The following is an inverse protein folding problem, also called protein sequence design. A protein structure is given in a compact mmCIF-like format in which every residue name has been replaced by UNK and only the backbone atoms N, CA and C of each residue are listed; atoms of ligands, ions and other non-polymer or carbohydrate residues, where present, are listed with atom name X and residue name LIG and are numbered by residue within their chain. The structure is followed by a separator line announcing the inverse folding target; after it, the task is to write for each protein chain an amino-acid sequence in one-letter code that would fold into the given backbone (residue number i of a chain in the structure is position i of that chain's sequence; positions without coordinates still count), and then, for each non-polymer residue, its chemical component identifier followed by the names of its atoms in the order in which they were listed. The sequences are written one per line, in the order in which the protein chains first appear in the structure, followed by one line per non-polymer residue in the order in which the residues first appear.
data_IF_614482904158
#
_entry.id   IF_614482904158
#
_cell.length_a   1.000
_cell.length_b   1.000
_cell.length_c   1.000
_cell.angle_alpha   90.00
_cell.angle_beta   90.00
_cell.angle_gamma   90.00
#
_symmetry.space_group_name_H-M   'P 1'
#
loop_
_entity.id
_entity.type
_entity.pdbx_description
1 polymer ?
#
# COMPACT_ATOMS: atom_id res chain seq x y z
N UNK A 1 1.27 31.01 8.22
CA UNK A 1 1.78 32.27 7.06
C UNK A 1 0.79 31.11 5.68
N UNK A 2 0.16 31.95 5.38
CA UNK A 2 -0.25 31.37 3.86
C UNK A 2 0.57 31.71 3.11
N UNK A 3 1.01 30.32 2.11
CA UNK A 3 1.97 30.34 1.34
C UNK A 3 1.48 31.42 0.36
N UNK A 4 2.15 32.39 -0.55
CA UNK A 4 1.26 33.17 -1.89
C UNK A 4 1.22 32.31 -2.97
N UNK A 5 1.58 30.87 -2.80
CA UNK A 5 1.53 30.42 -3.94
C UNK A 5 0.20 29.33 -4.15
N UNK A 6 -0.06 29.17 -2.49
CA UNK A 6 -1.24 28.53 -2.52
C UNK A 6 -2.59 29.20 -2.59
N UNK A 7 -2.59 30.61 -2.21
CA UNK A 7 -3.29 31.36 -2.44
C UNK A 7 -3.65 32.37 -3.92
N UNK A 8 -2.76 31.83 -4.80
CA UNK A 8 -3.00 31.83 -6.39
C UNK A 8 -3.53 30.55 -6.86
N UNK A 9 -3.49 29.46 -6.21
CA UNK A 9 -3.72 28.41 -6.52
C UNK A 9 -5.55 28.56 -6.66
N UNK A 10 -5.44 28.66 -4.75
CA UNK A 10 -7.06 28.60 -4.69
C UNK A 10 -7.85 30.06 -5.57
N UNK A 11 -7.15 31.46 -5.96
CA UNK A 11 -8.22 31.85 -7.05
C UNK A 11 -8.21 31.19 -7.94
N UNK A 12 -7.08 30.86 -8.62
CA UNK A 12 -7.45 29.75 -9.81
C UNK A 12 -8.13 28.63 -10.40
N UNK A 13 -8.29 28.01 -8.93
CA UNK A 13 -9.50 27.24 -8.41
C UNK A 13 -11.21 27.61 -8.57
N UNK A 14 -10.86 28.90 -8.36
CA UNK A 14 -12.45 29.41 -8.06
C UNK A 14 -13.16 30.53 -9.09
N UNK A 15 -11.84 30.80 -9.81
CA UNK A 15 -12.25 31.58 -11.57
C UNK A 15 -12.37 30.92 -12.43
N UNK A 16 -13.39 29.91 -12.28
CA UNK A 16 -13.98 29.46 -13.61
C UNK A 16 -14.18 29.93 -14.92
N UNK A 17 -14.42 31.60 -14.86
CA UNK A 17 -14.41 32.39 -15.94
C UNK A 17 -13.32 32.52 -16.52
N UNK A 18 -12.33 33.02 -15.53
CA UNK A 18 -10.64 32.89 -15.99
C UNK A 18 -10.65 34.46 -16.59
N UNK A 19 -11.18 35.25 -15.83
CA UNK A 19 -11.19 36.97 -16.36
C UNK A 19 -10.45 37.68 -15.89
N UNK A 20 -10.03 37.00 -14.27
CA UNK A 20 -9.19 37.30 -13.06
C UNK A 20 -10.15 38.18 -12.20
N UNK A 21 -11.26 38.11 -12.38
CA UNK A 21 -12.46 38.32 -10.79
C UNK A 21 -13.06 37.22 -10.23
N UNK A 22 -13.49 37.70 -9.45
CA UNK A 22 -14.40 37.12 -8.85
C UNK A 22 -15.90 37.18 -8.78
N UNK A 23 -16.84 36.34 -9.71
CA UNK A 23 -18.19 37.09 -9.58
C UNK A 23 -18.69 36.82 -8.23
N UNK A 24 -19.89 36.91 -7.84
CA UNK A 24 -20.77 36.34 -6.33
C UNK A 24 -21.21 35.19 -6.78
N UNK A 25 -21.39 34.34 -7.75
CA UNK A 25 -21.56 32.86 -8.10
C UNK A 25 -20.18 32.16 -7.45
N UNK A 26 -19.12 32.68 -8.21
CA UNK A 26 -17.91 31.52 -7.81
C UNK A 26 -17.33 32.01 -6.50
N UNK A 27 -17.71 32.72 -6.05
CA UNK A 27 -16.95 33.26 -4.54
C UNK A 27 -18.23 32.76 -3.55
N UNK A 28 -19.44 31.84 -3.65
CA UNK A 28 -20.00 30.91 -2.97
C UNK A 28 -19.10 29.21 -2.84
N UNK A 29 -18.09 29.39 -3.79
CA UNK A 29 -17.71 28.13 -3.90
C UNK A 29 -16.37 28.44 -3.25
N UNK A 30 -16.03 29.49 -2.59
CA UNK A 30 -14.68 29.86 -2.00
C UNK A 30 -14.78 28.77 -0.03
N UNK A 31 -16.16 28.89 0.35
CA UNK A 31 -16.11 27.55 1.13
C UNK A 31 -15.97 25.81 0.64
N UNK A 32 -16.20 25.83 -0.39
CA UNK A 32 -16.01 24.41 -0.99
C UNK A 32 -14.44 24.12 -1.11
N UNK A 33 -13.99 25.09 -1.65
CA UNK A 33 -11.98 25.40 -1.84
C UNK A 33 -11.86 25.44 -0.73
N UNK A 34 -11.99 25.72 0.31
CA UNK A 34 -11.44 26.55 1.72
C UNK A 34 -11.78 24.63 2.60
N UNK A 35 -12.61 24.23 1.92
CA UNK A 35 -13.01 22.66 2.93
C UNK A 35 -12.03 21.90 2.24
N UNK A 36 -11.91 21.81 0.86
CA UNK A 36 -10.82 20.87 -0.03
C UNK A 36 -9.43 21.27 1.17
N UNK A 37 -8.48 20.26 1.61
CA UNK A 37 -7.38 20.42 2.17
C UNK A 37 -6.41 19.85 0.59
N UNK A 38 -6.22 21.38 -0.03
CA UNK A 38 -5.44 21.35 -1.16
C UNK A 38 -3.65 21.24 -0.63
N UNK A 39 -2.82 20.84 -1.41
CA UNK A 39 -1.52 20.22 -0.93
C UNK A 39 -0.59 20.62 -1.88
N UNK A 40 -0.01 21.64 -1.80
CA UNK A 40 1.16 21.64 -2.99
C UNK A 40 2.06 20.66 -2.71
N UNK A 41 2.85 20.03 -3.40
CA UNK A 41 4.00 18.48 -3.53
C UNK A 41 4.76 18.32 -4.33
N UNK A 42 5.75 19.29 -4.13
CA UNK A 42 7.10 18.72 -5.54
C UNK A 42 7.12 17.42 -5.97
N UNK A 43 6.79 17.47 -7.44
CA UNK A 43 6.74 16.00 -7.86
C UNK A 43 8.33 15.53 -7.57
N UNK A 44 9.30 15.58 -8.16
CA UNK A 44 10.91 15.40 -8.55
C UNK A 44 11.08 15.33 -7.09
N UNK A 45 12.12 14.16 -6.87
CA UNK A 45 12.87 13.62 -5.55
C UNK A 45 13.94 15.02 -5.05
N UNK A 46 14.87 15.08 -4.23
CA UNK A 46 15.79 16.19 -4.37
C UNK A 46 16.78 15.67 -5.35
N UNK A 47 16.79 13.86 -5.58
CA UNK A 47 18.02 13.39 -6.39
C UNK A 47 18.15 14.00 -7.80
N UNK A 48 16.75 13.80 -7.95
CA UNK A 48 16.21 13.76 -9.56
C UNK A 48 16.60 15.32 -10.14
N UNK A 49 16.39 16.33 -9.00
CA UNK A 49 16.31 17.59 -9.21
C UNK A 49 17.48 17.89 -9.34
N UNK A 50 18.58 17.16 -8.83
CA UNK A 50 20.11 17.45 -8.82
C UNK A 50 21.00 16.69 -9.46
N UNK A 51 20.69 15.71 -10.44
CA UNK A 51 20.74 14.29 -10.95
C UNK A 51 19.85 14.31 -12.47
N UNK A 52 19.05 15.43 -12.26
CA UNK A 52 17.87 14.64 -13.64
C UNK A 52 18.31 15.24 -15.35
N UNK A 53 19.56 16.09 -15.18
CA UNK A 53 20.18 17.07 -16.22
C UNK A 53 20.72 15.44 -16.99
N UNK A 54 21.60 14.33 -16.14
CA UNK A 54 22.06 13.53 -16.64
C UNK A 54 21.82 12.22 -17.73
N UNK A 55 22.22 12.02 -18.56
CA UNK A 55 21.69 11.30 -19.86
C UNK A 55 21.10 9.93 -19.43
N UNK A 56 21.47 9.25 -18.44
CA UNK A 56 21.15 8.19 -17.61
C UNK A 56 19.83 8.01 -17.18
N UNK A 57 19.63 9.42 -16.38
CA UNK A 57 18.40 9.84 -15.48
C UNK A 57 17.38 10.19 -16.40
N UNK A 58 17.32 10.43 -17.69
CA UNK A 58 16.56 10.85 -18.47
C UNK A 58 16.00 9.68 -19.11
N UNK A 59 17.28 8.60 -19.40
CA UNK A 59 16.89 7.15 -20.26
C UNK A 59 16.05 6.41 -19.04
N UNK A 60 16.21 6.58 -18.01
CA UNK A 60 15.06 5.60 -16.46
C UNK A 60 14.08 6.69 -16.83
N UNK A 61 13.91 7.80 -16.27
CA UNK A 61 12.72 8.49 -16.25
C UNK A 61 12.07 8.07 -17.94
N UNK A 62 12.54 8.02 -19.04
CA UNK A 62 11.62 7.94 -20.41
C UNK A 62 11.33 6.14 -20.82
N UNK A 63 12.05 5.50 -19.85
CA UNK A 63 11.93 3.54 -19.14
C UNK A 63 10.96 3.86 -18.64
N UNK A 64 10.69 4.37 -17.36
CA UNK A 64 9.57 3.92 -16.26
C UNK A 64 8.63 4.71 -16.45
N UNK A 65 8.46 5.99 -17.48
CA UNK A 65 7.03 7.00 -17.58
C UNK A 65 7.10 6.21 -19.17
N UNK A 66 5.43 6.05 -19.32
CA UNK A 66 4.02 6.35 -19.98
C UNK A 66 4.29 7.69 -21.25
N UNK A 67 4.76 7.67 -21.85
CA UNK A 67 4.58 9.33 -22.75
C UNK A 67 3.09 9.13 -23.40
N UNK A 68 2.43 8.42 -22.84
CA UNK A 68 0.88 8.35 -23.38
C UNK A 68 0.01 9.38 -22.74
N UNK A 69 -0.45 11.05 -23.59
CA UNK A 69 -1.23 11.62 -22.96
C UNK A 69 -2.57 10.86 -23.30
N UNK A 70 -2.78 10.47 -21.55
CA UNK A 70 -4.06 10.25 -21.69
C UNK A 70 -4.63 11.36 -21.07
N UNK A 71 -5.87 12.02 -21.49
CA UNK A 71 -6.73 12.92 -21.17
C UNK A 71 -6.73 13.35 -20.09
N UNK A 72 -6.20 15.14 -20.29
CA UNK A 72 -5.60 15.84 -19.01
C UNK A 72 -7.02 15.73 -17.85
N UNK A 73 -8.22 14.71 -17.64
CA UNK A 73 -8.85 15.25 -16.34
C UNK A 73 -8.39 15.43 -14.89
N UNK A 74 -7.19 14.67 -14.87
CA UNK A 74 -6.94 14.70 -13.57
C UNK A 74 -5.63 15.81 -13.20
N UNK A 75 -5.20 16.29 -14.15
CA UNK A 75 -3.66 17.44 -14.12
C UNK A 75 -2.53 16.55 -13.79
N UNK A 76 -2.39 15.87 -14.42
CA UNK A 76 -1.15 14.71 -14.85
C UNK A 76 -1.15 14.24 -15.94
N UNK A 77 -0.08 14.07 -16.75
CA UNK A 77 0.30 13.67 -18.69
C UNK A 77 1.10 12.70 -18.36
N UNK A 78 2.03 12.63 -17.20
CA UNK A 78 2.65 11.38 -17.30
C UNK A 78 2.67 10.37 -15.82
N UNK A 79 2.02 9.07 -15.92
CA UNK A 79 2.00 8.18 -15.20
C UNK A 79 2.95 7.03 -15.26
N UNK A 80 3.60 6.67 -14.70
CA UNK A 80 3.95 4.99 -14.42
C UNK A 80 3.49 3.99 -15.15
N UNK A 81 2.00 4.10 -14.04
CA UNK A 81 0.97 2.70 -14.74
C UNK A 81 0.97 2.84 -16.49
N UNK A 82 1.03 1.76 -16.95
CA UNK A 82 1.25 1.09 -18.64
C UNK A 82 2.28 1.33 -18.97
N UNK A 83 3.50 1.72 -18.03
CA UNK A 83 4.87 1.69 -18.59
C UNK A 83 5.48 0.63 -19.30
N UNK A 84 6.57 -0.04 -19.94
CA UNK A 84 7.08 -1.02 -20.35
C UNK A 84 7.65 -1.78 -19.02
N UNK A 85 8.40 -0.36 -18.45
CA UNK A 85 8.80 -0.95 -17.12
C UNK A 85 7.77 -1.82 -16.27
N UNK A 86 6.50 -0.86 -16.08
CA UNK A 86 5.56 -2.27 -15.27
C UNK A 86 4.84 -2.80 -15.59
N UNK A 87 4.93 -3.48 -16.95
CA UNK A 87 4.83 -4.17 -17.98
C UNK A 87 5.76 -5.41 -17.94
N UNK A 88 7.60 -5.19 -17.46
CA UNK A 88 8.37 -6.16 -16.93
C UNK A 88 8.14 -6.75 -15.29
N UNK A 89 7.90 -5.48 -14.73
CA UNK A 89 7.60 -5.92 -13.29
C UNK A 89 6.40 -6.92 -13.51
N UNK A 90 5.45 -6.12 -13.27
CA UNK A 90 3.74 -7.24 -13.52
C UNK A 90 3.81 -8.52 -14.07
N UNK A 91 5.15 -8.71 -14.90
CA UNK A 91 5.28 -10.31 -15.80
C UNK A 91 5.95 -10.98 -14.56
N UNK A 92 7.37 -10.31 -13.95
CA UNK A 92 8.04 -10.93 -13.16
C UNK A 92 7.47 -11.37 -11.50
N UNK A 93 6.01 -10.22 -11.52
CA UNK A 93 5.18 -10.30 -10.61
C UNK A 93 4.12 -11.85 -10.74
N UNK A 94 3.63 -12.15 -11.88
CA UNK A 94 2.70 -13.21 -12.34
C UNK A 94 3.70 -14.48 -12.36
N UNK A 95 5.34 -14.63 -13.28
CA UNK A 95 6.00 -15.87 -12.50
C UNK A 95 6.33 -16.13 -11.32
N UNK A 96 6.43 -15.12 -10.58
CA UNK A 96 6.78 -15.27 -8.78
C UNK A 96 5.55 -15.91 -7.87
N UNK A 97 4.65 -15.24 -8.33
CA UNK A 97 3.46 -15.85 -8.06
C UNK A 97 2.67 -17.39 -8.18
N UNK A 98 3.46 -17.71 -9.64
CA UNK A 98 3.18 -18.81 -10.20
C UNK A 98 3.84 -20.13 -8.93
N UNK A 99 5.38 -19.10 -8.94
CA UNK A 99 6.12 -20.25 -8.35
C UNK A 99 5.45 -20.35 -6.67
N UNK A 100 4.92 -19.21 -5.80
CA UNK A 100 4.99 -19.63 -4.58
C UNK A 100 3.98 -20.51 -5.08
N UNK A 101 2.67 -20.49 -5.30
CA UNK A 101 1.65 -21.68 -5.92
C UNK A 101 2.30 -22.88 -5.98
N UNK A 102 3.51 -22.68 -7.20
CA UNK A 102 3.98 -24.44 -6.84
C UNK A 102 4.93 -24.82 -6.04
N UNK A 103 4.87 -24.06 -4.89
CA UNK A 103 6.10 -23.98 -3.81
C UNK A 103 5.22 -24.74 -2.77
N UNK A 104 3.71 -23.68 -2.50
CA UNK A 104 2.69 -24.01 -1.60
C UNK A 104 2.01 -25.24 -1.93
N UNK A 105 1.97 -26.02 -3.54
CA UNK A 105 1.36 -27.44 -3.39
C UNK A 105 2.35 -28.39 -2.97
N UNK A 106 3.24 -28.07 -3.43
CA UNK A 106 4.36 -29.52 -2.34
C UNK A 106 4.15 -29.34 -1.47
N UNK A 107 4.20 -28.05 -0.61
CA UNK A 107 4.35 -28.34 1.12
C UNK A 107 3.07 -28.53 1.17
N UNK A 108 1.89 -28.80 0.50
CA UNK A 108 0.77 -29.16 0.80
C UNK A 108 0.68 -30.38 0.65
N UNK A 109 1.72 -31.14 -0.09
CA UNK A 109 1.13 -32.73 -0.57
C UNK A 109 2.45 -33.44 0.31
N UNK A 110 3.03 -32.57 1.34
CA UNK A 110 4.20 -33.15 2.09
C UNK A 110 5.53 -33.75 1.63
N UNK A 111 5.44 -33.00 -0.18
CA UNK A 111 6.95 -33.46 -1.04
C UNK A 111 8.11 -32.62 -0.24
N UNK A 112 9.13 -33.29 -0.19
CA UNK A 112 10.76 -32.58 -0.15
C UNK A 112 10.80 -31.20 -1.19
N UNK A 113 10.30 -30.42 -0.76
CA UNK A 113 10.66 -29.22 -1.32
C UNK A 113 12.28 -29.00 -1.87
N UNK A 114 12.29 -28.87 -3.13
CA UNK A 114 13.60 -28.52 -3.83
C UNK A 114 14.48 -27.39 -3.48
N UNK A 115 15.87 -27.75 -2.93
CA UNK A 115 16.78 -26.57 -2.83
C UNK A 115 16.70 -25.45 -3.51
N UNK A 116 16.24 -25.47 -4.82
CA UNK A 116 16.97 -24.31 -5.91
C UNK A 116 15.22 -23.53 -5.31
N UNK A 117 14.00 -23.69 -4.81
CA UNK A 117 13.22 -22.90 -4.24
C UNK A 117 13.29 -21.51 -3.79
N UNK A 118 14.25 -22.14 -2.94
CA UNK A 118 14.83 -21.10 -1.94
C UNK A 118 16.03 -20.18 -2.66
N UNK A 119 16.93 -20.29 -3.50
CA UNK A 119 17.55 -19.56 -4.28
C UNK A 119 16.68 -18.84 -5.27
N UNK A 120 15.80 -18.95 -6.05
CA UNK A 120 14.61 -18.62 -6.77
C UNK A 120 13.85 -17.68 -5.65
N UNK A 121 13.58 -17.74 -4.44
CA UNK A 121 13.02 -16.51 -4.08
C UNK A 121 13.53 -15.89 -3.59
N UNK A 122 14.91 -15.93 -2.77
CA UNK A 122 15.96 -14.52 -3.04
C UNK A 122 16.09 -14.16 -4.06
N UNK A 123 16.17 -14.44 -5.65
CA UNK A 123 16.10 -13.88 -6.45
C UNK A 123 15.20 -12.71 -6.71
N UNK A 124 13.67 -13.40 -6.61
CA UNK A 124 12.37 -12.59 -6.87
C UNK A 124 12.72 -11.63 -5.74
N UNK A 125 12.99 -11.72 -4.63
CA UNK A 125 13.07 -10.41 -3.36
C UNK A 125 13.90 -9.59 -4.07
N UNK A 126 15.24 -9.60 -4.40
CA UNK A 126 15.84 -8.97 -4.67
C UNK A 126 15.78 -8.22 -5.81
N UNK A 127 14.83 -8.59 -7.01
CA UNK A 127 14.25 -8.06 -8.32
C UNK A 127 13.57 -6.82 -8.10
N UNK A 128 12.66 -6.59 -6.54
CA UNK A 128 11.91 -5.88 -6.37
C UNK A 128 12.62 -4.28 -5.64
N UNK A 129 13.20 -5.09 -5.07
CA UNK A 129 14.49 -3.65 -4.32
C UNK A 129 14.81 -2.49 -5.32
N UNK A 130 15.27 -2.89 -6.73
CA UNK A 130 15.75 -1.92 -7.57
C UNK A 130 14.27 -0.58 -8.37
N UNK A 131 13.13 -1.79 -8.55
CA UNK A 131 12.20 -1.06 -8.46
C UNK A 131 11.50 0.03 -7.71
N UNK A 132 11.80 -0.22 -6.15
CA UNK A 132 11.57 0.83 -5.70
C UNK A 132 12.53 2.17 -5.10
N UNK A 133 13.73 1.44 -5.38
CA UNK A 133 14.64 2.49 -5.43
C UNK A 133 14.48 3.44 -6.72
N UNK A 134 14.33 2.69 -8.09
CA UNK A 134 14.25 3.47 -9.03
C UNK A 134 13.07 4.64 -9.05
N UNK A 135 12.02 4.02 -8.66
CA UNK A 135 10.66 5.06 -8.45
C UNK A 135 11.07 5.75 -7.63
N UNK A 136 11.55 6.00 -6.54
CA UNK A 136 11.77 6.43 -5.41
C UNK A 136 13.07 8.03 -5.77
N UNK A 137 14.07 7.11 -6.50
CA UNK A 137 14.90 8.08 -7.62
C UNK A 137 14.28 9.00 -8.14
N UNK A 138 12.99 9.24 -8.80
CA UNK A 138 12.27 9.69 -9.21
C UNK A 138 11.57 10.71 -9.26
N UNK A 139 10.25 10.56 -8.13
CA UNK A 139 9.38 10.61 -7.34
C UNK A 139 9.82 11.05 -5.90
N UNK A 140 9.30 12.21 -5.13
CA UNK A 140 9.81 13.10 -3.95
C UNK A 140 8.82 12.00 -3.55
N UNK A 141 8.91 11.41 -2.11
CA UNK A 141 9.03 10.90 -0.71
C UNK A 141 7.14 11.11 -0.64
N UNK A 142 6.73 12.34 -0.20
CA UNK A 142 5.63 12.43 -0.23
C UNK A 142 4.65 12.58 -1.38
N UNK A 143 5.18 12.42 -2.88
CA UNK A 143 4.11 11.71 -3.83
C UNK A 143 4.13 10.42 -3.98
N UNK A 144 5.31 10.12 -3.92
CA UNK A 144 5.04 8.49 -3.84
C UNK A 144 4.49 7.74 -2.95
N UNK A 145 4.24 8.01 -0.96
CA UNK A 145 3.66 7.83 -0.12
C UNK A 145 1.85 8.53 -0.58
N UNK A 146 1.85 9.20 -1.17
CA UNK A 146 0.68 9.28 -1.65
C UNK A 146 -0.40 8.92 -2.74
N UNK A 147 -0.11 7.86 -3.23
CA UNK A 147 -0.50 6.71 -4.25
C UNK A 147 -0.41 5.80 -3.38
N UNK A 148 -1.46 4.76 -3.59
CA UNK A 148 -1.71 3.40 -2.91
C UNK A 148 -1.21 2.58 -3.50
N UNK A 149 -0.93 2.37 -4.70
CA UNK A 149 -0.34 1.30 -5.43
C UNK A 149 1.32 1.22 -4.77
N UNK A 150 2.29 2.45 -5.18
CA UNK A 150 3.23 2.88 -4.87
C UNK A 150 3.68 2.51 -3.30
N UNK A 151 2.33 2.94 -2.01
CA UNK A 151 2.80 2.53 -0.74
C UNK A 151 2.65 1.15 -0.81
N UNK A 152 2.01 0.52 -1.43
CA UNK A 152 1.34 -1.25 -1.39
C UNK A 152 3.47 -2.10 -1.86
N UNK A 153 3.70 -0.84 -3.02
CA UNK A 153 4.89 -2.35 -3.32
C UNK A 153 6.16 -1.61 -2.42
N UNK A 154 6.32 -0.29 -1.78
CA UNK A 154 7.52 -0.11 -0.63
C UNK A 154 7.39 -0.87 1.02
N UNK A 155 5.89 -1.24 1.38
CA UNK A 155 5.53 -1.93 2.33
C UNK A 155 5.61 -3.32 1.98
N UNK A 156 5.91 -3.91 1.10
CA UNK A 156 5.65 -5.58 0.43
C UNK A 156 7.53 -5.83 0.16
N UNK A 157 7.92 -4.56 -0.14
CA UNK A 157 9.41 -4.95 -0.78
C UNK A 157 10.20 -4.76 0.84
N UNK A 158 9.75 -3.72 1.92
CA UNK A 158 10.63 -3.85 2.80
C UNK A 158 10.49 -4.93 3.96
N UNK A 159 9.42 -5.19 3.62
CA UNK A 159 9.01 -6.84 4.73
C UNK A 159 9.20 -7.96 3.84
N UNK A 160 9.64 -7.94 2.27
CA UNK A 160 10.46 -9.04 1.82
C UNK A 160 11.83 -9.07 2.27
N UNK A 161 12.49 -7.87 1.89
CA UNK A 161 13.21 -7.59 2.48
C UNK A 161 14.61 -8.14 3.89
N UNK A 162 13.52 -7.66 4.89
CA UNK A 162 13.79 -8.21 6.22
C UNK A 162 13.36 -9.66 6.33
N UNK A 163 12.69 -10.48 5.75
CA UNK A 163 12.17 -11.54 5.59
C UNK A 163 13.55 -12.26 5.54
N UNK A 164 14.04 -11.64 4.34
CA UNK A 164 15.37 -12.47 3.13
C UNK A 164 16.67 -11.94 4.60
N UNK A 165 16.81 -11.20 5.44
CA UNK A 165 17.88 -10.72 6.56
C UNK A 165 17.61 -11.62 7.65
N UNK A 166 16.46 -11.76 7.82
CA UNK A 166 15.99 -12.62 9.33
C UNK A 166 16.46 -14.29 8.86
N UNK A 167 16.74 -14.61 7.66
CA UNK A 167 17.25 -16.09 6.92
C UNK A 167 18.51 -15.90 7.32
N UNK A 168 19.41 -14.73 7.16
CA UNK A 168 20.96 -14.68 6.64
C UNK A 168 21.50 -14.65 8.33
N UNK A 169 20.84 -14.46 8.93
CA UNK A 169 21.69 -14.48 10.45
C UNK A 169 21.53 -15.18 11.27
N UNK A 170 22.72 -16.21 11.32
CA UNK A 170 22.85 -17.89 11.71
C UNK A 170 22.78 -17.70 12.83
N UNK A 171 22.46 -16.25 13.88
CA UNK A 171 22.47 -16.52 15.77
C UNK A 171 21.01 -16.93 16.06
N UNK A 172 20.23 -16.70 14.84
CA UNK A 172 18.64 -16.78 15.17
C UNK A 172 18.90 -18.80 15.16
N UNK A 173 18.04 -19.11 16.01
CA UNK A 173 17.71 -20.72 15.62
C UNK A 173 16.54 -20.16 15.04
N UNK A 174 16.34 -20.67 13.93
CA UNK A 174 14.85 -20.64 12.92
C UNK A 174 14.84 -21.92 13.66
N UNK A 175 13.00 -21.39 14.45
CA UNK A 175 12.20 -22.46 14.64
C UNK A 175 11.31 -22.82 13.93
N UNK A 176 10.58 -23.82 13.58
CA UNK A 176 10.26 -23.96 12.49
C UNK A 176 8.51 -23.12 12.25
N UNK A 177 8.27 -22.10 13.37
CA UNK A 177 7.36 -21.03 13.47
C UNK A 177 8.05 -20.03 12.65
N UNK A 178 9.04 -19.57 12.36
CA UNK A 178 9.30 -18.69 11.84
C UNK A 178 9.61 -18.70 10.04
N UNK A 179 10.00 -20.08 9.72
CA UNK A 179 9.58 -20.72 8.06
C UNK A 179 8.22 -20.30 7.85
N UNK A 180 7.26 -20.90 8.95
CA UNK A 180 5.81 -20.51 9.00
C UNK A 180 5.27 -18.74 8.26
N UNK A 181 6.43 -18.14 9.50
CA UNK A 181 5.93 -16.68 8.48
C UNK A 181 6.43 -16.52 7.83
N UNK A 182 7.22 -16.95 7.11
CA UNK A 182 8.18 -16.70 6.14
C UNK A 182 7.17 -16.90 4.90
N UNK A 183 6.76 -18.34 5.08
CA UNK A 183 5.54 -18.18 3.66
C UNK A 183 4.54 -17.40 4.06
N UNK A 184 3.64 -17.08 5.14
CA UNK A 184 3.19 -15.63 5.02
C UNK A 184 3.64 -15.10 4.04
N UNK A 185 4.87 -14.10 4.45
CA UNK A 185 5.38 -13.53 3.96
C UNK A 185 5.23 -13.03 2.24
N UNK A 186 5.42 -14.13 2.04
CA UNK A 186 5.25 -14.63 0.46
C UNK A 186 3.89 -14.21 -0.27
N UNK A 187 2.49 -14.59 0.34
CA UNK A 187 1.39 -14.33 0.12
C UNK A 187 1.15 -12.38 -0.27
N UNK A 188 1.98 -11.79 0.22
CA UNK A 188 1.95 -10.78 0.29
C UNK A 188 2.27 -10.07 -1.12
N UNK A 189 2.82 -10.81 -1.99
CA UNK A 189 3.74 -10.96 -3.58
C UNK A 189 2.28 -10.99 -4.23
N UNK A 190 0.99 -12.27 -3.88
CA UNK A 190 0.19 -12.60 -4.60
C UNK A 190 -1.14 -11.41 -4.30
N UNK A 191 -0.70 -10.61 -3.05
CA UNK A 191 -1.36 -9.40 -2.73
C UNK A 191 -1.39 -8.41 -3.57
N UNK A 192 0.00 -8.04 -4.09
CA UNK A 192 0.57 -7.10 -4.61
C UNK A 192 -0.19 -7.35 -6.29
N UNK A 193 -0.14 -8.35 -6.87
CA UNK A 193 -0.84 -8.96 -7.86
C UNK A 193 -1.86 -8.45 -8.13
N UNK A 194 -3.11 -8.35 -6.60
CA UNK A 194 -4.78 -8.15 -6.75
C UNK A 194 -4.81 -6.50 -6.40
N UNK A 195 -3.60 -5.67 -5.86
CA UNK A 195 -3.72 -4.20 -5.80
C UNK A 195 -3.80 -4.08 -7.33
N UNK A 196 -2.74 -4.47 -8.00
CA UNK A 196 -2.98 -3.79 -9.73
C UNK A 196 -4.14 -4.20 -10.37
N UNK A 197 -5.16 -4.98 -9.89
CA UNK A 197 -6.28 -4.88 -10.43
C UNK A 197 -7.24 -3.11 -10.65
N UNK A 198 -7.58 -2.73 -11.79
CA UNK A 198 -8.03 -1.40 -11.59
C UNK A 198 -9.34 -1.82 -10.85
N UNK A 199 -10.32 -2.90 -10.57
CA UNK A 199 -11.82 -2.62 -10.14
C UNK A 199 -11.03 -3.14 -8.47
N UNK A 200 -10.24 -3.51 -7.77
CA UNK A 200 -9.74 -3.80 -6.70
C UNK A 200 -9.39 -2.32 -6.38
N UNK A 201 -8.70 -1.65 -7.30
CA UNK A 201 -8.24 -0.01 -6.77
C UNK A 201 -9.29 0.45 -6.26
N UNK A 202 -10.54 0.87 -7.26
CA UNK A 202 -11.53 1.61 -7.02
C UNK A 202 -12.54 0.77 -5.74
N UNK A 203 -12.69 -0.51 -5.65
CA UNK A 203 -13.28 -0.90 -4.54
C UNK A 203 -12.52 -0.75 -3.47
N UNK A 204 -11.38 -1.11 -3.67
CA UNK A 204 -10.72 -0.40 -1.66
C UNK A 204 -10.79 0.96 -1.78
N UNK A 205 -10.44 1.71 -2.60
CA UNK A 205 -10.51 3.25 -2.09
C UNK A 205 -11.78 3.63 -1.53
N UNK A 206 -13.08 3.24 -2.55
CA UNK A 206 -14.59 3.32 -1.24
C UNK A 206 -14.65 2.59 -0.10
N UNK A 207 -14.61 1.38 -0.43
CA UNK A 207 -14.28 0.92 1.20
C UNK A 207 -13.40 1.85 2.55
N UNK A 208 -12.12 2.13 1.61
CA UNK A 208 -11.24 2.99 2.82
C UNK A 208 -12.01 3.80 3.30
N UNK A 209 -12.86 5.17 2.06
CA UNK A 209 -13.12 6.01 2.29
C UNK A 209 -14.73 5.99 3.45
N UNK A 210 -15.80 4.85 2.96
CA UNK A 210 -17.13 4.52 3.51
C UNK A 210 -16.48 4.00 5.21
N UNK A 211 -15.09 3.20 5.30
CA UNK A 211 -14.88 2.91 6.68
C UNK A 211 -14.69 4.38 7.02
N UNK A 212 -13.69 5.18 6.72
CA UNK A 212 -13.29 6.23 7.31
C UNK A 212 -14.18 7.60 7.92
N UNK A 213 -15.37 7.27 7.00
CA UNK A 213 -16.82 8.05 7.53
C UNK A 213 -17.49 7.62 8.11
N UNK A 214 -17.54 6.32 8.26
CA UNK A 214 -17.98 4.99 9.33
C UNK A 214 -17.51 5.21 11.11
N UNK A 215 -16.30 6.17 11.06
CA UNK A 215 -15.31 6.00 12.60
C UNK A 215 -16.44 5.72 13.59
N UNK A 216 -17.50 6.89 13.68
CA UNK A 216 -18.16 7.27 14.48
C UNK A 216 -19.01 6.15 15.42
N UNK A 217 -19.91 5.25 13.88
CA UNK A 217 -20.54 4.20 13.79
C UNK A 217 -19.83 2.84 14.91
N UNK A 218 -18.27 3.19 14.06
CA UNK A 218 -17.61 1.60 14.43
C UNK A 218 -16.94 1.97 15.88
N UNK A 219 -17.43 2.97 16.47
CA UNK A 219 -16.66 3.64 17.49
C UNK A 219 -17.64 3.34 18.72
N UNK A 220 -18.92 3.71 18.24
CA UNK A 220 -20.13 3.77 19.28
C UNK A 220 -19.98 1.87 19.71
N UNK A 221 -19.48 1.12 18.10
CA UNK A 221 -20.22 -0.47 18.17
C UNK A 221 -18.86 -1.09 19.19
N UNK A 222 -18.10 -0.55 19.17
CA UNK A 222 -16.56 -0.93 20.43
C UNK A 222 -17.60 -0.54 21.91
N UNK A 223 -17.86 0.18 21.87
CA UNK A 223 -18.20 0.67 23.20
C UNK A 223 -19.16 -0.10 23.36
N UNK A 224 -20.57 -0.40 22.83
CA UNK A 224 -21.64 -1.34 22.85
C UNK A 224 -20.84 -3.09 23.06
N UNK A 225 -19.58 -2.97 22.49
CA UNK A 225 -19.01 -4.64 22.56
C UNK A 225 -18.15 -4.40 23.81
N UNK A 226 -17.56 -3.72 24.73
CA UNK A 226 -17.00 -3.38 25.38
C UNK A 226 -17.86 -3.35 26.82
N UNK A 227 -19.15 -2.50 27.05
CA UNK A 227 -19.99 -2.64 28.01
C UNK A 227 -20.93 -4.26 28.10
N UNK A 228 -20.75 -5.27 26.98
CA UNK A 228 -21.11 -6.54 27.23
C UNK A 228 -19.91 -7.42 27.45
N UNK A 229 -18.69 -6.73 27.36
CA UNK A 229 -18.14 -7.48 27.81
C UNK A 229 -17.61 -7.53 29.11
N UNK A 230 -17.74 -6.42 29.78
CA UNK A 230 -17.87 -6.22 30.83
C UNK A 230 -18.67 -6.93 31.68
N UNK A 231 -19.96 -6.66 31.43
CA UNK A 231 -21.34 -7.56 31.64
C UNK A 231 -21.01 -8.81 31.90
N UNK A 232 -20.61 -9.55 30.80
CA UNK A 232 -19.61 -11.17 30.58
C UNK A 232 -19.05 -11.53 31.54
N UNK A 233 -17.82 -10.71 31.98
CA UNK A 233 -16.77 -11.05 33.00
C UNK A 233 -17.12 -11.27 34.38
N UNK A 234 -18.44 -10.32 34.31
CA UNK A 234 -19.03 -10.31 35.61
C UNK A 234 -19.71 -11.44 36.05
N UNK A 235 -20.87 -11.42 35.23
CA UNK A 235 -21.41 -12.43 35.25
C UNK A 235 -21.08 -14.29 35.38
N UNK A 236 -19.75 -14.32 34.42
CA UNK A 236 -19.49 -15.52 34.15
C UNK A 236 -17.97 -15.33 34.52
N UNK A 237 -17.57 -14.88 34.73
CA UNK A 237 -15.82 -14.84 35.78
C UNK A 237 -15.56 -15.69 36.28
N UNK A 238 -14.71 -16.53 36.17
CA UNK A 238 -14.56 -17.82 36.95
C UNK A 238 -15.90 -18.69 37.20
N UNK A 239 -17.11 -18.83 36.59
CA UNK A 239 -17.53 -20.27 36.42
C UNK A 239 -17.21 -20.94 35.60
N UNK A 240 -17.09 -20.66 34.45
CA UNK A 240 -16.88 -21.39 33.27
C UNK A 240 -15.15 -22.52 33.56
N UNK A 241 -14.66 -22.79 34.79
CA UNK A 241 -13.84 -23.48 35.04
C UNK A 241 -14.05 -24.52 34.95
N UNK A 242 -13.55 -25.66 34.08
CA UNK A 242 -13.25 -27.04 34.05
C UNK A 242 -13.10 -27.80 35.63
N UNK A 243 -12.67 -26.95 36.73
CA UNK A 243 -12.33 -27.32 37.82
C UNK A 243 -13.35 -26.54 38.52
N UNK A 244 -14.38 -26.01 38.39
CA UNK A 244 -16.09 -25.80 39.15
C UNK A 244 -16.84 -26.69 39.29
N UNK A 245 -16.68 -26.99 40.58
CA UNK A 245 -17.30 -28.21 41.46
C UNK A 245 -19.05 -28.41 41.15
N UNK A 246 -19.57 -27.03 40.76
CA UNK A 246 -21.22 -26.74 40.26
C UNK A 246 -21.33 -27.28 39.20
N UNK A 247 -20.56 -27.62 38.46
CA UNK A 247 -20.54 -27.96 36.94
C UNK A 247 -19.96 -29.19 36.41
N UNK A 248 -18.75 -29.56 37.24
CA UNK A 248 -18.29 -30.74 37.73
C UNK A 248 -19.57 -32.12 37.40
N UNK A 249 -19.70 -32.82 36.02
CA UNK A 249 -20.88 -33.84 35.64
C UNK A 249 -22.22 -33.55 34.69
N UNK A 250 -21.99 -31.79 34.68
CA UNK A 250 -22.74 -31.71 33.51
C UNK A 250 -22.16 -31.31 31.79
N UNK A 251 -22.74 -32.30 31.26
CA UNK A 251 -21.90 -32.16 29.59
C UNK A 251 -22.47 -30.89 29.01
N UNK A 252 -22.50 -30.05 29.06
CA UNK A 252 -22.14 -29.32 27.73
C UNK A 252 -20.24 -28.82 27.11
#
# INVERSE_FOLDING_TARGET
RVDEDLMHCIFLSLDDTGDGALNAKEFVDVQTVLLTNIWVTHRYSAFYRKFGQAPPMKAIKSFCTNAKERVASEGYSETFNDSMFDKVMNLILVLNAMFVFMSSYFDLNDLSEPSMFWTIDVFFSLIYVPEVVIKLSIWSFREYWAQTDCKFDFITTIVLAASGIMLCIPQVQITQDVLRYLNVMRILRVLKAFSNIELFQRTSGTISRMVCNSGDVIAMNFMVLYLWSVIGVQLFGGKLLRSNTVFAGKDF
#
